data_IF_032138345475
#
_entry.id   IF_032138345475
#
_cell.length_a   1.000
_cell.length_b   1.000
_cell.length_c   1.000
_cell.angle_alpha   90.00
_cell.angle_beta   90.00
_cell.angle_gamma   90.00
#
_symmetry.space_group_name_H-M   'P 1'
#
loop_
_entity.id
_entity.type
_entity.pdbx_description
1 polymer ?
#
# COMPACT_ATOMS: atom_id res chain seq x y z
N UNK A 1 -15.48 5.30 -18.83
CA UNK A 1 -16.85 5.85 -18.77
C UNK A 1 -17.45 6.72 -19.28
N UNK A 2 -16.27 7.64 -19.66
CA UNK A 2 -16.59 9.25 -19.70
C UNK A 2 -17.91 10.07 -18.31
N UNK A 3 -17.59 9.78 -17.20
CA UNK A 3 -18.45 10.38 -15.98
C UNK A 3 -20.00 9.63 -15.76
N UNK A 4 -20.13 7.93 -16.08
CA UNK A 4 -21.00 7.33 -15.95
C UNK A 4 -21.50 6.97 -14.88
N UNK A 5 -20.37 6.76 -14.20
CA UNK A 5 -19.99 6.60 -12.62
C UNK A 5 -18.66 7.09 -11.70
N UNK A 6 -18.74 7.33 -10.76
CA UNK A 6 -18.03 7.96 -9.96
C UNK A 6 -17.83 7.04 -8.51
N UNK A 7 -16.50 7.19 -8.24
CA UNK A 7 -16.28 6.20 -7.18
C UNK A 7 -15.55 7.54 -6.02
N UNK A 8 -15.69 7.50 -5.02
CA UNK A 8 -14.89 8.48 -3.97
C UNK A 8 -13.44 8.55 -3.49
N UNK A 9 -12.64 8.35 -3.94
CA UNK A 9 -11.37 8.05 -3.60
C UNK A 9 -11.35 9.01 -2.08
N UNK A 10 -11.12 8.08 -0.95
CA UNK A 10 -11.20 8.35 0.83
C UNK A 10 -9.36 8.18 0.79
N UNK A 11 -8.84 7.40 2.19
CA UNK A 11 -7.71 6.94 2.30
C UNK A 11 -6.93 8.62 2.57
N UNK A 12 -5.97 9.10 3.74
CA UNK A 12 -5.50 9.79 3.93
C UNK A 12 -5.76 11.62 2.89
N UNK A 13 -6.72 11.33 2.36
CA UNK A 13 -7.46 12.58 1.78
C UNK A 13 -8.59 13.34 3.12
N UNK A 14 -8.29 14.49 3.64
CA UNK A 14 -9.27 14.96 3.85
C UNK A 14 -10.83 15.49 3.34
N UNK A 15 -11.81 15.34 4.49
CA UNK A 15 -13.48 16.09 3.13
C UNK A 15 -13.05 17.58 3.31
N UNK A 16 -12.52 17.52 2.26
CA UNK A 16 -11.94 18.98 1.72
C UNK A 16 -12.42 19.45 0.67
N UNK A 17 -12.87 20.77 0.35
CA UNK A 17 -12.97 21.18 -1.45
C UNK A 17 -11.98 20.93 -2.01
N UNK A 18 -11.21 19.88 -3.27
CA UNK A 18 -10.56 20.34 -3.95
C UNK A 18 -10.81 21.63 -4.81
N UNK A 19 -9.60 21.95 -4.78
CA UNK A 19 -9.45 23.32 -5.32
C UNK A 19 -8.82 23.39 -7.35
N UNK A 20 -7.64 22.06 -6.99
CA UNK A 20 -7.09 22.13 -8.63
C UNK A 20 -6.84 20.81 -8.77
N UNK A 21 -6.65 19.99 -9.27
CA UNK A 21 -5.50 19.11 -10.15
C UNK A 21 -5.03 19.08 -10.97
N UNK A 22 -3.81 18.55 -10.85
CA UNK A 22 -2.69 18.62 -12.00
C UNK A 22 -2.00 16.91 -12.13
N UNK A 23 -2.17 16.80 -13.54
CA UNK A 23 -0.80 15.50 -13.69
C UNK A 23 0.00 16.06 -13.58
N UNK A 24 1.26 15.70 -13.22
CA UNK A 24 2.58 15.46 -13.23
C UNK A 24 2.95 14.28 -14.38
N UNK A 25 3.00 14.13 -15.54
CA UNK A 25 2.89 13.50 -16.90
C UNK A 25 4.57 12.39 -16.67
N UNK A 26 5.65 12.91 -16.49
CA UNK A 26 6.88 11.72 -16.31
C UNK A 26 6.37 10.97 -15.46
N UNK A 27 6.30 11.17 -13.84
CA UNK A 27 6.11 10.24 -13.21
C UNK A 27 4.70 9.81 -12.88
N UNK A 28 3.50 9.99 -13.93
CA UNK A 28 2.20 9.87 -13.66
C UNK A 28 1.54 10.24 -11.98
N UNK A 29 2.13 10.98 -11.83
CA UNK A 29 1.17 11.81 -10.02
C UNK A 29 0.42 12.54 -10.41
N UNK A 30 -0.25 12.53 -9.73
CA UNK A 30 -1.67 13.14 -9.60
C UNK A 30 -1.66 14.02 -8.44
N UNK A 31 -1.75 15.44 -8.32
CA UNK A 31 -1.10 16.47 -7.52
C UNK A 31 -2.72 17.13 -7.40
N UNK A 32 -3.20 17.11 -6.13
CA UNK A 32 -4.19 17.55 -5.23
C UNK A 32 -3.89 18.48 -4.74
N UNK A 33 -4.59 20.42 -5.24
CA UNK A 33 -4.57 21.23 -4.46
C UNK A 33 -5.63 21.17 -3.44
N UNK A 34 -5.75 21.48 -2.41
CA UNK A 34 -7.08 21.18 -1.65
C UNK A 34 -7.12 23.20 -1.53
N UNK A 35 -8.31 23.21 -0.56
CA UNK A 35 -9.02 24.41 0.12
C UNK A 35 -8.37 24.39 1.63
N UNK A 36 -6.85 25.11 1.74
CA UNK A 36 -6.76 25.25 3.29
C UNK A 36 -6.10 24.55 3.84
N UNK A 37 -5.76 22.67 3.58
CA UNK A 37 -5.46 21.49 3.71
C UNK A 37 -4.02 21.38 3.62
N UNK A 38 -3.10 22.19 1.93
CA UNK A 38 -2.47 21.83 1.95
C UNK A 38 -2.35 20.91 0.49
N UNK A 39 -1.67 20.32 0.37
CA UNK A 39 -1.30 19.77 -1.53
C UNK A 39 -0.86 18.22 -1.24
N UNK A 40 -1.87 17.67 -2.02
CA UNK A 40 -1.40 16.04 -1.66
C UNK A 40 -1.15 15.45 -2.94
N UNK A 41 -0.25 14.46 -2.98
CA UNK A 41 0.46 13.77 -4.28
C UNK A 41 -0.09 12.34 -3.71
N UNK A 42 -0.61 11.40 -4.91
CA UNK A 42 -0.72 10.42 -5.03
C UNK A 42 0.00 9.89 -6.42
N UNK A 43 1.34 9.69 -5.55
CA UNK A 43 2.67 8.58 -6.57
C UNK A 43 1.57 7.70 -7.73
N UNK A 44 1.88 7.67 -8.75
CA UNK A 44 1.61 6.86 -9.54
C UNK A 44 0.45 6.26 -9.69
N UNK A 45 -0.72 6.78 -10.75
CA UNK A 45 -1.99 6.87 -10.43
C UNK A 45 -2.44 5.65 -11.47
N UNK A 46 -1.20 5.33 -12.28
CA UNK A 46 -1.35 4.13 -13.48
C UNK A 46 -2.34 3.10 -13.15
N UNK A 47 -2.17 2.47 -11.66
CA UNK A 47 -3.56 1.79 -11.34
C UNK A 47 -4.67 1.87 -11.69
N UNK A 48 -5.47 3.11 -11.34
CA UNK A 48 -6.35 4.03 -11.15
C UNK A 48 -7.25 3.89 -12.56
N UNK A 49 -6.05 4.37 -13.65
CA UNK A 49 -6.49 3.94 -14.91
C UNK A 49 -7.04 2.03 -15.23
N UNK A 50 -6.14 1.42 -14.29
CA UNK A 50 -6.86 -0.12 -14.27
C UNK A 50 -8.54 -0.74 -13.70
N UNK A 51 -8.49 -0.04 -12.41
CA UNK A 51 -9.50 0.18 -11.57
C UNK A 51 -10.89 0.00 -11.92
N UNK A 52 -10.91 0.53 -13.13
CA UNK A 52 -12.45 0.81 -13.95
C UNK A 52 -12.83 -0.40 -14.50
N UNK A 53 -12.50 -1.49 -14.15
CA UNK A 53 -12.35 -2.77 -14.52
C UNK A 53 -12.54 -4.03 -13.36
N UNK A 54 -13.24 -5.26 -13.43
CA UNK A 54 -13.07 -5.75 -12.90
C UNK A 54 -11.69 -6.70 -12.54
N UNK A 55 -11.01 -6.41 -11.74
CA UNK A 55 -9.11 -6.43 -11.38
C UNK A 55 -9.31 -8.55 -10.86
N UNK A 56 -10.43 -8.97 -10.82
CA UNK A 56 -10.35 -10.19 -10.16
C UNK A 56 -10.10 -10.09 -8.70
N UNK A 57 -9.72 -11.58 -8.61
CA UNK A 57 -9.32 -11.96 -7.10
C UNK A 57 -7.85 -11.47 -6.60
N UNK A 58 -6.78 -11.25 -7.61
CA UNK A 58 -5.53 -10.87 -7.66
C UNK A 58 -5.06 -9.95 -8.92
N UNK A 59 -4.26 -8.78 -8.78
CA UNK A 59 -3.74 -8.07 -10.00
C UNK A 59 -2.49 -7.57 -9.70
N UNK A 60 -1.51 -8.11 -10.68
CA UNK A 60 -0.13 -7.35 -10.61
C UNK A 60 -0.50 -6.20 -11.55
N UNK A 61 -0.24 -4.95 -11.38
CA UNK A 61 0.45 -3.72 -12.13
C UNK A 61 1.66 -3.71 -12.48
N UNK A 62 1.56 -3.13 -14.04
CA UNK A 62 3.18 -3.07 -14.55
C UNK A 62 3.96 -2.10 -13.89
N UNK A 63 5.22 -2.77 -13.52
CA UNK A 63 5.82 -1.69 -12.64
C UNK A 63 6.54 -0.64 -13.73
N UNK A 64 7.04 0.65 -13.26
CA UNK A 64 7.81 1.18 -13.82
C UNK A 64 9.56 1.11 -13.67
N UNK A 65 9.74 1.43 -14.97
CA UNK A 65 11.42 1.47 -14.74
C UNK A 65 11.96 1.90 -13.89
N UNK A 66 12.51 1.70 -13.04
CA UNK A 66 13.45 2.38 -11.44
C UNK A 66 14.45 3.10 -11.85
N UNK A 67 14.03 4.47 -11.02
CA UNK A 67 15.19 5.01 -11.30
C UNK A 67 16.34 4.81 -9.85
N UNK A 68 17.36 4.75 -10.56
CA UNK A 68 18.58 4.58 -9.96
C UNK A 68 18.78 6.12 -9.24
N UNK A 69 19.18 6.01 -8.19
CA UNK A 69 19.73 7.21 -7.59
C UNK A 69 20.79 7.19 -6.31
N UNK A 70 21.16 7.96 -5.91
CA UNK A 70 21.95 7.90 -4.16
C UNK A 70 20.94 9.00 -3.60
N UNK A 71 20.70 7.84 -2.43
CA UNK A 71 20.09 8.33 -1.08
C UNK A 71 20.86 9.46 -0.71
N UNK A 72 20.62 10.70 -0.57
CA UNK A 72 21.18 11.59 0.10
C UNK A 72 20.57 12.15 1.63
N UNK A 73 21.31 12.08 2.42
CA UNK A 73 21.34 12.46 3.70
C UNK A 73 20.48 13.76 3.96
N UNK A 74 20.14 14.29 4.60
CA UNK A 74 19.63 16.36 4.34
C UNK A 74 20.89 16.97 5.42
N UNK A 75 21.56 17.90 4.56
CA UNK A 75 22.20 18.56 5.53
C UNK A 75 22.85 18.12 6.73
N UNK A 76 23.26 17.99 7.88
CA UNK A 76 23.82 17.62 9.31
C UNK A 76 23.20 16.51 9.65
N UNK A 77 23.07 15.24 8.74
CA UNK A 77 22.80 13.57 9.57
C UNK A 77 21.50 13.17 9.32
N UNK A 78 21.16 12.30 9.81
CA UNK A 78 19.68 11.03 9.42
C UNK A 78 18.54 11.92 9.61
N UNK A 79 18.08 13.12 11.04
CA UNK A 79 16.82 13.63 10.86
C UNK A 79 17.28 15.50 9.84
N UNK A 80 15.88 15.75 10.36
CA UNK A 80 15.49 17.04 9.77
C UNK A 80 16.83 18.65 9.70
N UNK A 81 17.81 17.96 10.48
CA UNK A 81 19.23 18.60 10.42
C UNK A 81 19.01 20.01 11.45
N UNK A 82 19.18 21.44 10.51
CA UNK A 82 19.26 22.71 10.90
C UNK A 82 18.01 23.42 10.29
N UNK A 83 17.64 22.82 9.75
CA UNK A 83 16.35 23.32 9.06
C UNK A 83 15.09 23.82 9.95
N UNK A 84 14.94 22.88 11.31
CA UNK A 84 14.15 23.54 12.21
C UNK A 84 12.90 22.76 11.99
N UNK A 85 11.80 22.64 12.88
CA UNK A 85 10.47 22.01 13.29
C UNK A 85 9.42 22.45 12.01
N UNK A 86 9.60 23.66 12.12
CA UNK A 86 8.49 23.86 10.81
C UNK A 86 8.76 23.61 9.69
N UNK A 87 9.97 23.17 9.18
CA UNK A 87 10.16 22.81 7.91
C UNK A 87 9.42 21.53 6.91
N UNK A 88 8.77 21.28 6.63
CA UNK A 88 7.75 20.23 6.26
C UNK A 88 8.90 19.26 5.31
N UNK A 89 9.06 18.09 5.80
CA UNK A 89 10.13 16.78 5.52
C UNK A 89 9.35 15.72 5.08
N UNK A 90 8.95 14.92 3.53
CA UNK A 90 8.65 13.51 3.38
C UNK A 90 9.52 12.75 3.20
N UNK A 91 9.27 11.44 3.72
CA UNK A 91 10.37 10.16 2.68
C UNK A 91 10.75 10.03 1.85
N UNK A 92 11.78 9.89 1.37
CA UNK A 92 11.88 9.29 -0.26
C UNK A 92 11.30 8.28 -0.77
N UNK A 93 10.60 8.19 -1.96
CA UNK A 93 10.02 7.40 -2.77
C UNK A 93 11.03 6.09 -2.30
N UNK A 94 9.90 4.88 -1.84
CA UNK A 94 11.54 3.60 -2.15
C UNK A 94 12.28 3.37 -3.45
N UNK A 95 13.17 3.05 -3.08
CA UNK A 95 14.65 2.61 -3.80
C UNK A 95 14.35 1.71 -4.85
N UNK A 96 14.45 1.56 -5.70
CA UNK A 96 14.19 0.51 -7.09
C UNK A 96 13.23 0.38 -7.58
N UNK A 97 12.52 -1.45 -8.14
CA UNK A 97 11.66 -1.13 -8.56
C UNK A 97 10.32 -1.40 -7.57
N UNK A 98 9.21 -0.39 -7.65
CA UNK A 98 8.34 -0.48 -7.03
C UNK A 98 6.79 -1.66 -7.53
N UNK A 99 6.58 -2.42 -7.10
CA UNK A 99 5.34 -3.39 -7.39
C UNK A 99 4.16 -2.80 -6.56
N UNK A 100 3.26 -2.46 -7.65
CA UNK A 100 1.55 -2.24 -7.12
C UNK A 100 1.15 -4.00 -7.79
N UNK A 101 0.14 -3.80 -6.47
CA UNK A 101 -0.47 -4.80 -6.91
C UNK A 101 -2.22 -4.73 -5.93
N UNK A 102 -2.82 -5.60 -6.32
CA UNK A 102 -4.28 -5.58 -5.92
C UNK A 102 -4.41 -7.22 -5.68
N UNK A 103 -5.13 -6.91 -4.15
CA UNK A 103 -5.67 -8.08 -3.49
C UNK A 103 -6.87 -7.99 -3.32
N UNK A 104 -8.54 -8.57 -3.75
CA UNK A 104 -9.76 -8.86 -3.68
C UNK A 104 -10.18 -8.84 -2.07
N UNK A 105 -9.68 -9.65 -1.73
CA UNK A 105 -10.21 -10.61 -0.31
C UNK A 105 -9.19 -10.97 0.05
N UNK A 106 -8.21 -10.43 1.05
CA UNK A 106 -7.41 -10.74 1.86
C UNK A 106 -7.60 -11.64 2.84
N UNK A 107 -6.26 -12.75 2.74
CA UNK A 107 -6.66 -13.68 4.12
C UNK A 107 -7.14 -12.91 5.60
N UNK A 108 -8.04 -13.63 6.11
CA UNK A 108 -8.19 -13.27 7.43
C UNK A 108 -7.79 -14.20 8.19
N UNK A 109 -6.86 -13.80 9.25
CA UNK A 109 -6.47 -14.97 10.22
C UNK A 109 -7.60 -15.22 11.02
N UNK A 110 -7.10 -15.93 12.13
CA UNK A 110 -8.48 -16.66 13.15
C UNK A 110 -8.46 -15.66 14.17
N UNK A 111 -7.75 -15.14 14.75
CA UNK A 111 -7.91 -14.21 14.99
C UNK A 111 -8.41 -12.93 14.67
N UNK A 112 -8.19 -12.52 13.49
CA UNK A 112 -9.47 -10.82 12.93
C UNK A 112 -10.98 -11.14 12.70
N UNK A 113 -11.12 -13.27 12.48
CA UNK A 113 -12.15 -13.32 12.53
C UNK A 113 -13.14 -12.94 13.65
N UNK A 114 -12.50 -14.17 14.55
CA UNK A 114 -12.58 -14.02 15.79
C UNK A 114 -13.26 -12.40 16.05
N UNK A 115 -12.22 -11.51 16.24
CA UNK A 115 -12.36 -9.90 16.51
C UNK A 115 -13.54 -9.47 15.48
N UNK A 116 -14.14 -9.71 14.63
CA UNK A 116 -15.03 -9.40 14.30
C UNK A 116 -16.26 -10.01 14.24
N UNK A 117 -15.97 -11.20 14.83
CA UNK A 117 -18.08 -11.56 15.39
C UNK A 117 -17.71 -10.94 16.97
N UNK A 118 -16.67 -10.97 17.14
CA UNK A 118 -17.26 -10.64 19.17
C UNK A 118 -17.62 -8.83 18.69
N UNK A 119 -17.07 -7.86 17.76
CA UNK A 119 -17.36 -6.66 17.34
C UNK A 119 -18.85 -6.42 17.08
N UNK A 120 -19.37 -7.37 16.28
CA UNK A 120 -21.00 -7.38 15.50
C UNK A 120 -22.05 -7.43 17.21
N UNK A 121 -21.15 -8.49 18.11
CA UNK A 121 -22.23 -8.89 18.77
C UNK A 121 -22.04 -8.15 19.96
N UNK A 122 -20.83 -6.76 20.28
CA UNK A 122 -20.97 -5.89 21.04
C UNK A 122 -22.02 -4.83 20.16
N UNK A 123 -21.63 -4.76 19.58
CA UNK A 123 -22.49 -3.64 18.39
C UNK A 123 -24.06 -4.00 18.90
N UNK A 124 -24.32 -5.04 18.83
CA UNK A 124 -25.90 -5.89 19.36
C UNK A 124 -26.13 -5.54 20.85
N UNK A 125 -25.26 -4.73 21.64
CA UNK A 125 -25.15 -5.20 23.02
C UNK A 125 -25.29 -6.53 23.57
N UNK A 126 -24.42 -7.27 23.24
CA UNK A 126 -24.62 -8.99 23.71
C UNK A 126 -23.35 -8.55 24.40
N UNK A 127 -22.96 -9.90 24.97
CA UNK A 127 -21.94 -9.87 25.89
C UNK A 127 -21.13 -11.16 24.88
N UNK A 128 -19.82 -11.06 24.41
CA UNK A 128 -18.70 -11.83 23.98
C UNK A 128 -18.26 -12.92 25.11
N UNK A 129 -18.81 -14.20 24.24
CA UNK A 129 -17.81 -15.15 24.99
C UNK A 129 -16.02 -15.20 25.16
N UNK A 130 -16.04 -15.66 26.39
CA UNK A 130 -14.09 -15.94 26.24
C UNK A 130 -13.74 -16.99 25.22
N UNK A 131 -13.24 -16.99 24.23
CA UNK A 131 -12.57 -17.62 23.63
C UNK A 131 -11.89 -19.08 24.16
N UNK A 132 -12.14 -20.38 24.41
CA UNK A 132 -11.17 -21.44 24.50
C UNK A 132 -9.71 -21.19 24.62
N UNK A 133 -9.16 -21.97 25.36
CA UNK A 133 -7.54 -21.99 25.41
C UNK A 133 -7.21 -22.69 23.99
N UNK A 134 -7.96 -23.92 23.39
CA UNK A 134 -7.82 -24.52 22.41
C UNK A 134 -7.53 -23.42 21.25
N UNK A 135 -8.69 -22.54 21.04
CA UNK A 135 -9.07 -21.68 20.04
C UNK A 135 -7.77 -20.81 20.40
N UNK A 136 -7.00 -20.02 21.05
CA UNK A 136 -5.98 -19.14 21.41
C UNK A 136 -4.96 -19.68 20.70
N UNK A 137 -4.75 -21.14 21.41
CA UNK A 137 -3.58 -22.21 20.87
C UNK A 137 -3.37 -21.71 19.25
N UNK A 138 -4.83 -21.85 18.86
CA UNK A 138 -4.52 -22.48 17.49
C UNK A 138 -4.36 -20.85 16.14
N UNK A 139 -4.82 -19.54 17.46
CA UNK A 139 -4.72 -18.30 16.61
C UNK A 139 -3.05 -18.27 16.78
N UNK A 140 -2.61 -18.10 17.38
CA UNK A 140 -1.21 -18.40 18.06
C UNK A 140 -0.34 -18.57 17.16
N UNK A 141 -0.65 -21.01 16.50
CA UNK A 141 0.00 -21.23 15.68
C UNK A 141 -0.29 -20.95 14.45
N UNK A 142 -1.16 -20.43 13.89
CA UNK A 142 -1.70 -19.93 13.03
C UNK A 142 -0.21 -19.29 11.86
N UNK A 143 -0.13 -19.97 10.71
CA UNK A 143 0.86 -18.87 10.19
C UNK A 143 0.16 -18.58 8.85
N UNK A 144 -0.10 -16.88 8.94
CA UNK A 144 -0.93 -16.08 8.07
C UNK A 144 -0.45 -16.32 6.19
N UNK A 145 -1.18 -16.58 5.26
CA UNK A 145 -0.88 -16.56 4.07
C UNK A 145 0.17 -15.84 3.72
N UNK A 146 1.27 -16.22 3.08
CA UNK A 146 2.46 -15.57 2.48
C UNK A 146 1.77 -15.01 1.11
N UNK A 147 1.86 -14.18 0.56
CA UNK A 147 2.30 -13.57 -0.93
C UNK A 147 3.45 -13.66 -1.07
N UNK A 148 3.87 -13.58 -2.18
CA UNK A 148 5.58 -13.46 -2.24
C UNK A 148 5.11 -12.68 -4.72
N UNK A 149 6.02 -11.68 -4.31
CA UNK A 149 6.37 -11.36 -5.46
C UNK A 149 7.39 -12.28 -6.44
N UNK A 150 7.70 -13.18 -7.63
CA UNK A 150 8.58 -13.96 -7.87
C UNK A 150 9.69 -12.95 -9.04
N UNK A 151 10.48 -12.06 -9.18
CA UNK A 151 11.53 -11.61 -9.92
C UNK A 151 12.26 -12.59 -11.00
N UNK A 152 11.92 -12.54 -12.01
CA UNK A 152 12.64 -14.00 -12.81
C UNK A 152 12.88 -12.62 -14.22
N UNK A 153 14.36 -13.33 -14.39
CA UNK A 153 15.28 -12.92 -15.52
C UNK A 153 14.40 -14.01 -16.72
N UNK A 154 15.16 -12.95 -18.20
CA UNK A 154 14.58 -12.71 -19.22
C UNK A 154 14.35 -14.66 -19.72
N UNK A 155 15.34 -15.54 -19.09
CA UNK A 155 15.74 -17.00 -19.09
C UNK A 155 14.46 -17.38 -18.15
N UNK A 156 13.56 -17.33 -17.50
CA UNK A 156 12.91 -17.36 -16.79
C UNK A 156 13.57 -17.79 -15.35
N UNK A 157 14.35 -17.57 -14.76
CA UNK A 157 15.40 -18.23 -13.72
C UNK A 157 15.07 -16.61 -12.26
N UNK A 158 14.94 -17.50 -11.37
CA UNK A 158 14.43 -16.61 -10.44
C UNK A 158 15.48 -15.78 -9.44
N UNK A 159 15.41 -14.68 -9.78
CA UNK A 159 16.23 -13.67 -9.29
C UNK A 159 16.20 -13.01 -7.81
N UNK A 160 14.76 -13.01 -7.74
CA UNK A 160 14.20 -12.62 -5.89
C UNK A 160 13.25 -12.79 -6.02
N UNK A 161 13.31 -13.24 -4.66
CA UNK A 161 11.78 -13.84 -4.23
C UNK A 161 11.84 -12.49 -2.81
N UNK A 162 9.91 -11.58 -3.01
CA UNK A 162 9.91 -10.72 -2.08
C UNK A 162 8.90 -10.88 -1.50
N UNK A 163 8.64 -10.83 -0.22
CA UNK A 163 6.97 -10.45 1.04
C UNK A 163 6.59 -9.99 0.13
N UNK A 164 5.11 -10.02 -0.49
CA UNK A 164 4.23 -8.65 -0.09
C UNK A 164 3.29 -8.85 0.57
N UNK A 165 2.51 -8.31 1.27
CA UNK A 165 0.94 -8.43 1.94
C UNK A 165 0.11 -9.22 1.41
N UNK A 166 -0.78 -9.91 2.17
CA UNK A 166 -1.84 -10.74 1.59
C UNK A 166 -3.04 -10.09 1.57
N UNK A 167 -3.54 -8.71 2.63
CA UNK A 167 -4.61 -8.27 3.20
C UNK A 167 -5.55 -7.36 1.82
N UNK A 168 -6.73 -7.59 1.86
CA UNK A 168 -7.27 -7.10 0.99
C UNK A 168 -7.01 -5.50 0.32
N UNK A 169 -7.10 -5.15 -0.60
CA UNK A 169 -6.65 -3.93 -0.80
C UNK A 169 -5.47 -3.39 -2.41
N UNK A 170 -5.17 -2.39 -2.21
CA UNK A 170 -4.11 -1.81 -3.19
C UNK A 170 -2.89 -1.84 -2.34
N UNK A 171 -1.66 -2.20 -2.45
CA UNK A 171 -0.47 -2.94 -1.62
C UNK A 171 0.25 -2.25 -3.12
N UNK A 172 1.40 -1.77 -2.54
CA UNK A 172 2.67 -1.74 -2.90
C UNK A 172 4.09 -2.13 -1.85
N UNK A 173 4.97 -3.03 -2.38
CA UNK A 173 6.25 -3.34 -2.35
C UNK A 173 7.24 -3.04 -2.82
N UNK A 174 8.72 -2.66 -2.77
CA UNK A 174 9.99 -2.29 -3.51
C UNK A 174 10.58 -3.79 -3.55
N UNK A 175 11.53 -3.69 -4.58
CA UNK A 175 12.90 -3.92 -4.46
C UNK A 175 14.03 -3.37 -4.71
N UNK A 176 14.96 -3.75 -4.43
CA UNK A 176 16.45 -2.51 -4.07
C UNK A 176 17.25 -2.80 -5.12
N UNK A 177 16.85 -3.98 -6.29
CA UNK A 177 17.83 -4.42 -7.39
C UNK A 177 18.76 -5.04 -7.23
N UNK A 178 19.04 -5.39 -5.45
CA UNK A 178 20.29 -6.34 -5.04
C UNK A 178 19.93 -7.74 -5.03
N UNK A 179 20.69 -8.55 -5.49
CA UNK A 179 20.79 -10.01 -5.30
C UNK A 179 20.75 -9.98 -3.94
N UNK A 180 19.94 -11.55 -3.12
CA UNK A 180 20.09 -12.29 -1.82
C UNK A 180 21.89 -12.08 -2.04
N UNK A 181 22.35 -12.24 -0.81
CA UNK A 181 23.44 -12.40 -0.61
C UNK A 181 23.30 -14.12 -0.62
N UNK A 182 24.87 -14.72 -0.63
CA UNK A 182 25.56 -15.89 -1.39
C UNK A 182 25.32 -16.43 0.32
#
# INVERSE_FOLDING_TARGET
>A
NGGKSWSQMRNNLPTIAVRDIEIQRRENDLVVGTFGRGIYIVDDYSPLRTQARDLGAFQLFAPRDPWLFIEGDVWGGVEKGSIGHAFFTAPNPEFGAVFRYYVKDGSKTKKQIRRAAEIAIENEGGDTPYPSWDALRAEDRERGDALYILVRDANGQLVRQISAKSGGGLHQTAWDLRLPAP
#
